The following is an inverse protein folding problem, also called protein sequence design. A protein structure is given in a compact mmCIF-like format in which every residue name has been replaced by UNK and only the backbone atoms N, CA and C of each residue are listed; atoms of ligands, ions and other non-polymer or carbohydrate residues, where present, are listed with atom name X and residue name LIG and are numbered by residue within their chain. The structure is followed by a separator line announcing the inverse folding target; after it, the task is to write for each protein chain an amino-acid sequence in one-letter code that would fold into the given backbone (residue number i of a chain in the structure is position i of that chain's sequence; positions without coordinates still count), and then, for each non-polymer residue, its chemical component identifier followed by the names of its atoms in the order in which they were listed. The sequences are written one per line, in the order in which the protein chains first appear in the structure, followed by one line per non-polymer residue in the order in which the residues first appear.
data_IF_255135801068
#
_entry.id   IF_255135801068
#
_cell.length_a   1.000
_cell.length_b   1.000
_cell.length_c   1.000
_cell.angle_alpha   90.00
_cell.angle_beta   90.00
_cell.angle_gamma   90.00
#
_symmetry.space_group_name_H-M   'P 1'
#
loop_
_entity.id
_entity.type
_entity.pdbx_description
1 polymer ?
#
# COMPACT_ATOMS: atom_id res chain seq x y z
N UNK A 1 34.67 -35.05 -1.21
CA UNK A 1 33.68 -33.70 -0.02
C UNK A 1 32.43 -34.80 -0.91
N UNK A 2 31.69 -35.17 0.07
CA UNK A 2 30.02 -35.15 -0.22
C UNK A 2 29.73 -34.52 -0.34
N UNK A 3 29.20 -34.32 -1.98
CA UNK A 3 27.91 -32.96 -1.83
C UNK A 3 27.09 -33.62 -1.06
N UNK A 4 26.89 -32.25 -0.10
CA UNK A 4 25.53 -32.20 0.89
C UNK A 4 24.15 -31.74 0.44
N UNK A 5 23.93 -32.84 -0.79
CA UNK A 5 22.33 -32.58 -1.02
C UNK A 5 21.36 -32.09 0.25
N UNK A 6 21.44 -30.39 0.34
CA UNK A 6 20.49 -30.22 1.42
C UNK A 6 19.49 -30.06 1.08
N UNK A 7 18.26 -30.76 1.63
CA UNK A 7 16.60 -31.30 0.93
C UNK A 7 16.51 -30.15 1.13
N UNK A 8 15.39 -29.53 -0.26
CA UNK A 8 15.12 -28.06 -0.38
C UNK A 8 13.99 -28.09 0.71
N UNK A 9 14.00 -26.73 1.12
CA UNK A 9 12.94 -26.59 2.63
C UNK A 9 11.18 -26.89 1.97
N UNK A 10 10.69 -27.21 3.10
CA UNK A 10 9.48 -27.68 2.83
C UNK A 10 8.58 -26.19 3.02
N UNK A 11 7.57 -25.96 2.13
CA UNK A 11 6.84 -24.54 2.27
C UNK A 11 6.43 -24.36 3.41
N UNK A 12 6.21 -25.41 4.73
CA UNK A 12 5.84 -24.84 6.28
C UNK A 12 7.20 -24.48 6.54
N UNK A 13 8.27 -25.15 6.49
CA UNK A 13 9.70 -24.45 6.98
C UNK A 13 9.49 -23.12 6.38
N UNK A 14 9.56 -22.75 5.13
CA UNK A 14 9.11 -21.45 4.61
C UNK A 14 8.71 -20.50 5.24
N UNK A 15 7.41 -20.82 5.19
CA UNK A 15 6.45 -19.98 6.10
C UNK A 15 6.86 -19.76 7.45
N UNK A 16 7.40 -20.67 8.49
CA UNK A 16 7.85 -20.63 9.60
C UNK A 16 8.85 -19.33 9.42
N UNK A 17 9.91 -19.58 8.75
CA UNK A 17 11.06 -18.73 8.53
C UNK A 17 10.32 -17.19 8.42
N UNK A 18 9.79 -17.38 7.50
CA UNK A 18 9.02 -16.21 6.68
C UNK A 18 8.32 -15.15 8.42
N UNK A 19 7.49 -16.04 8.77
CA UNK A 19 6.75 -15.67 10.44
C UNK A 19 7.67 -14.67 11.49
N UNK A 20 9.17 -15.52 11.37
CA UNK A 20 10.11 -14.68 12.25
C UNK A 20 10.70 -14.48 12.04
N UNK A 21 11.38 -14.01 10.24
CA UNK A 21 12.00 -13.05 10.30
C UNK A 21 11.05 -11.50 9.86
N UNK A 22 9.40 -11.71 9.73
CA UNK A 22 8.71 -10.59 9.94
C UNK A 22 8.97 -10.16 11.38
N UNK A 23 8.60 -10.85 12.63
CA UNK A 23 8.72 -10.84 13.98
C UNK A 23 9.85 -9.98 14.18
N UNK A 24 10.60 -10.29 13.37
CA UNK A 24 12.05 -10.01 14.28
C UNK A 24 12.43 -8.20 13.47
N UNK A 25 12.40 -8.64 11.96
CA UNK A 25 12.08 -7.00 11.40
C UNK A 25 11.16 -5.76 12.04
N UNK A 26 10.30 -6.42 12.58
CA UNK A 26 9.25 -5.14 12.80
C UNK A 26 9.26 -5.04 14.62
N UNK A 27 9.72 -5.74 14.97
CA UNK A 27 10.99 -5.15 16.23
C UNK A 27 11.44 -4.42 16.51
N UNK A 28 12.85 -4.18 15.38
CA UNK A 28 13.46 -3.67 14.78
C UNK A 28 13.38 -2.27 14.59
N UNK A 29 11.94 -2.12 13.64
CA UNK A 29 11.08 -1.06 13.84
C UNK A 29 10.70 -0.64 14.25
N UNK A 30 9.82 -1.11 15.69
CA UNK A 30 9.03 -0.82 17.00
C UNK A 30 10.12 0.23 17.48
N UNK A 31 11.42 -0.78 17.81
CA UNK A 31 12.47 0.13 18.99
C UNK A 31 13.14 1.22 18.02
N UNK A 32 12.83 1.60 16.61
CA UNK A 32 13.30 3.04 16.41
C UNK A 32 11.81 3.72 15.84
N UNK A 33 11.34 3.78 16.02
CA UNK A 33 10.11 4.63 16.28
C UNK A 33 8.99 5.55 14.89
N UNK A 34 9.89 4.82 13.80
CA UNK A 34 9.71 5.45 12.08
C UNK A 34 9.43 4.10 11.45
N UNK A 35 8.59 4.11 10.21
CA UNK A 35 8.97 3.18 8.93
C UNK A 35 9.06 4.09 8.30
N UNK A 36 10.00 3.57 6.93
CA UNK A 36 10.13 3.72 5.79
C UNK A 36 9.71 2.77 4.54
N UNK A 37 8.46 2.84 4.24
CA UNK A 37 8.28 1.60 3.20
C UNK A 37 9.49 0.89 2.84
N UNK A 38 9.99 1.72 1.92
CA UNK A 38 10.99 1.19 0.62
C UNK A 38 12.18 1.27 1.24
N UNK A 39 12.23 1.08 2.43
CA UNK A 39 14.34 0.54 3.45
C UNK A 39 14.29 -0.65 2.90
N UNK A 40 15.43 -0.87 3.45
CA UNK A 40 16.11 -2.24 4.30
C UNK A 40 15.48 -3.04 4.80
N UNK A 41 14.50 -2.69 5.66
CA UNK A 41 13.25 -3.21 6.54
C UNK A 41 12.18 -3.29 5.71
N UNK A 42 11.94 -2.87 4.98
CA UNK A 42 10.80 -3.28 4.24
C UNK A 42 10.97 -4.24 3.05
N UNK A 43 11.87 -4.07 2.75
CA UNK A 43 12.73 -4.95 1.29
C UNK A 43 12.22 -6.45 2.31
N UNK A 44 12.88 -6.47 3.28
CA UNK A 44 13.32 -7.82 4.56
C UNK A 44 11.38 -8.03 4.54
N UNK A 45 10.76 -7.07 4.96
CA UNK A 45 9.11 -7.32 5.07
C UNK A 45 8.50 -7.70 3.73
N UNK A 46 8.61 -7.52 2.90
CA UNK A 46 8.00 -7.62 1.41
C UNK A 46 8.40 -9.15 1.05
N UNK A 47 9.50 -9.60 1.47
CA UNK A 47 10.08 -11.12 0.55
C UNK A 47 9.67 -11.95 1.74
N UNK A 48 9.46 -11.74 2.69
CA UNK A 48 8.57 -12.63 4.11
C UNK A 48 7.06 -12.61 4.27
N UNK A 49 6.18 -11.14 3.09
CA UNK A 49 5.09 -11.35 3.53
C UNK A 49 4.94 -12.17 1.76
N UNK A 50 5.39 -11.66 1.26
CA UNK A 50 4.76 -12.87 -0.33
C UNK A 50 5.70 -14.45 -0.22
N UNK A 51 6.43 -14.48 0.81
CA UNK A 51 6.81 -15.64 0.97
C UNK A 51 5.42 -16.40 1.69
N UNK A 52 4.51 -15.87 2.76
CA UNK A 52 3.60 -16.43 3.44
C UNK A 52 2.42 -16.46 2.52
N UNK A 53 1.92 -15.49 1.85
CA UNK A 53 0.84 -15.36 1.02
C UNK A 53 -0.54 -15.71 1.71
N UNK A 54 -0.52 -14.43 2.64
CA UNK A 54 -1.72 -14.69 3.75
C UNK A 54 -2.96 -14.64 2.82
N UNK A 55 -3.99 -15.18 3.19
CA UNK A 55 -5.34 -15.24 2.58
C UNK A 55 -5.85 -14.50 2.39
N UNK A 56 -5.69 -13.04 3.47
CA UNK A 56 -6.62 -11.73 3.84
C UNK A 56 -5.88 -10.88 2.55
N UNK A 57 -4.75 -11.29 1.47
CA UNK A 57 -4.06 -10.88 1.03
C UNK A 57 -4.16 -10.94 -0.58
N UNK A 58 -5.25 -11.80 -0.77
CA UNK A 58 -5.68 -13.44 -1.80
C UNK A 58 -4.41 -13.22 -2.56
N UNK A 59 -4.51 -12.60 -4.12
CA UNK A 59 -3.58 -12.82 -5.04
C UNK A 59 -2.05 -11.95 -4.76
N UNK A 60 -1.53 -11.83 -4.16
CA UNK A 60 -0.64 -10.89 -3.68
C UNK A 60 0.84 -11.18 -4.74
N UNK A 61 0.97 -12.59 -4.68
CA UNK A 61 1.97 -13.03 -5.41
C UNK A 61 2.09 -12.90 -7.02
N UNK A 62 0.34 -12.56 -7.70
CA UNK A 62 0.29 -12.41 -8.78
C UNK A 62 0.66 -11.23 -9.39
N UNK A 63 1.07 -11.00 -11.03
CA UNK A 63 1.29 -9.53 -11.39
C UNK A 63 0.45 -8.57 -11.31
N UNK A 64 -0.54 -9.09 -11.36
CA UNK A 64 -2.17 -8.51 -11.49
C UNK A 64 -2.23 -8.02 -9.91
N UNK A 65 -3.09 -6.40 -10.32
CA UNK A 65 -3.35 -5.72 -9.07
C UNK A 65 -4.05 -6.70 -8.04
N UNK A 66 -3.93 -6.51 -6.61
CA UNK A 66 -5.06 -7.54 -6.09
C UNK A 66 -6.08 -6.18 -5.56
N UNK A 67 -7.27 -6.03 -5.98
CA UNK A 67 -8.33 -5.14 -5.83
C UNK A 67 -8.89 -5.40 -4.39
N UNK A 68 -9.33 -6.63 -3.89
CA UNK A 68 -9.78 -6.76 -2.87
C UNK A 68 -9.27 -6.48 -1.66
N UNK A 69 -8.48 -7.12 -1.85
CA UNK A 69 -6.86 -6.51 -0.51
C UNK A 69 -6.92 -5.24 -0.28
N UNK A 70 -6.49 -4.66 -1.66
CA UNK A 70 -6.39 -3.16 -1.61
C UNK A 70 -7.74 -2.24 -1.00
N UNK A 71 -8.72 -2.52 -1.19
CA UNK A 71 -10.02 -2.02 -0.44
C UNK A 71 -10.14 -2.50 1.28
N UNK A 72 -9.85 -3.94 1.38
CA UNK A 72 -9.62 -4.03 2.70
C UNK A 72 -8.29 -3.14 3.38
N UNK A 73 -7.19 -3.30 2.72
CA UNK A 73 -6.01 -2.43 3.44
C UNK A 73 -6.49 -1.04 3.63
N UNK A 74 -7.26 -0.50 2.71
CA UNK A 74 -7.39 1.36 2.81
C UNK A 74 -8.89 1.31 3.82
N UNK A 75 -9.30 0.28 3.65
CA UNK A 75 -10.40 0.43 4.97
C UNK A 75 -10.25 0.92 6.27
N UNK A 76 -8.31 -0.67 6.71
CA UNK A 76 -7.73 0.04 7.87
C UNK A 76 -6.97 0.76 8.46
N UNK A 77 -6.04 1.63 7.02
CA UNK A 77 -4.85 2.77 7.17
C UNK A 77 -6.30 4.05 6.91
N UNK A 78 -5.44 5.23 7.50
CA UNK A 78 -6.07 6.36 7.32
C UNK A 78 -6.05 6.53 5.61
N UNK A 79 -7.13 7.35 5.32
CA UNK A 79 -7.10 8.40 4.34
C UNK A 79 -6.17 9.14 3.93
N UNK A 80 -4.98 8.97 2.64
CA UNK A 80 -4.22 9.76 2.26
C UNK A 80 -3.35 9.06 2.74
N UNK A 81 -2.77 7.73 3.37
CA UNK A 81 -1.62 7.11 3.51
C UNK A 81 -0.96 6.79 2.41
N UNK A 82 -1.36 6.80 1.00
CA UNK A 82 -0.97 6.24 -0.04
C UNK A 82 0.08 7.29 -0.51
N UNK A 83 -0.12 8.54 -0.08
CA UNK A 83 0.58 9.78 -0.30
C UNK A 83 2.24 10.15 0.34
N UNK A 84 1.96 9.14 1.06
CA UNK A 84 3.03 9.28 2.56
C UNK A 84 4.21 8.50 2.21
N UNK A 85 5.71 9.00 2.27
CA UNK A 85 6.86 8.40 2.64
C UNK A 85 7.03 7.84 3.25
N UNK A 86 7.10 8.61 4.99
CA UNK A 86 7.57 8.60 5.81
C UNK A 86 6.15 8.25 7.28
N UNK A 87 5.86 6.83 7.45
CA UNK A 87 4.98 6.92 8.13
C UNK A 87 5.55 6.35 9.93
N UNK A 88 5.44 7.21 10.95
CA UNK A 88 5.53 7.15 12.38
C UNK A 88 4.42 6.56 13.03
N UNK A 89 5.12 5.37 13.69
CA UNK A 89 4.25 4.69 14.74
C UNK A 89 4.27 5.63 16.01
N UNK A 90 3.58 6.15 17.08
CA UNK A 90 3.68 6.78 17.80
C UNK A 90 2.56 6.36 18.60
N UNK A 91 2.87 6.87 20.44
CA UNK A 91 2.25 6.86 21.74
C UNK A 91 1.20 8.22 21.09
N UNK A 92 0.17 8.52 22.30
CA UNK A 92 -0.65 9.65 22.32
C UNK A 92 0.57 11.00 22.52
N UNK A 93 0.68 11.64 21.21
CA UNK A 93 1.52 12.64 21.60
C UNK A 93 1.41 13.96 21.55
N UNK A 94 -0.51 14.08 22.63
CA UNK A 94 -1.07 15.38 22.57
C UNK A 94 -1.39 15.76 21.73
N UNK A 95 -1.25 15.45 19.98
CA UNK A 95 -1.87 16.83 18.49
C UNK A 95 -3.95 17.18 19.25
N UNK A 96 -4.35 16.74 20.07
CA UNK A 96 -5.33 17.34 20.84
C UNK A 96 -5.31 18.99 20.73
N UNK A 97 -4.44 19.36 20.81
CA UNK A 97 -4.25 20.85 21.72
C UNK A 97 -3.64 21.46 20.49
N UNK A 98 -3.43 21.01 19.22
CA UNK A 98 -3.10 21.44 17.97
C UNK A 98 -3.90 21.77 17.02
N UNK A 99 -3.64 22.21 15.72
CA UNK A 99 -4.59 22.20 14.49
C UNK A 99 -4.91 20.86 13.68
N UNK A 100 -4.12 19.76 14.26
CA UNK A 100 -3.97 18.61 13.32
C UNK A 100 -5.20 18.08 13.90
N UNK A 101 -5.59 17.56 12.71
CA UNK A 101 -7.13 16.84 12.75
C UNK A 101 -6.85 15.18 12.53
N UNK A 102 -7.49 15.03 13.74
CA UNK A 102 -7.25 13.19 13.73
C UNK A 102 -8.29 12.32 12.30
N UNK A 103 -7.86 11.63 11.79
CA UNK A 103 -8.25 11.10 11.00
C UNK A 103 -8.07 8.99 11.39
N UNK A 104 -9.79 8.73 11.66
CA UNK A 104 -10.26 7.49 11.97
C UNK A 104 -9.91 6.83 10.84
N UNK A 105 -9.72 5.68 10.63
CA UNK A 105 -9.78 4.09 9.49
C UNK A 105 -10.73 3.88 9.84
N UNK A 106 -11.70 3.57 8.49
CA UNK A 106 -13.48 3.05 8.59
C UNK A 106 -13.25 1.92 9.47
N UNK A 107 -12.32 0.99 9.41
CA UNK A 107 -12.43 -0.25 10.42
C UNK A 107 -11.29 -0.52 11.45
N UNK A 108 -11.06 0.64 11.65
CA UNK A 108 -9.85 0.36 12.87
C UNK A 108 -10.10 1.72 13.43
N UNK A 109 -10.06 1.62 15.17
CA UNK A 109 -10.37 2.90 15.93
C UNK A 109 -8.46 3.03 16.81
N UNK A 110 -8.40 4.40 16.12
CA UNK A 110 -7.17 4.87 16.43
C UNK A 110 -7.21 6.20 15.99
N UNK A 111 -6.44 7.07 16.55
CA UNK A 111 -6.07 8.31 15.79
C UNK A 111 -4.73 8.22 14.67
N UNK A 112 -5.06 9.20 13.67
CA UNK A 112 -3.88 9.13 12.64
C UNK A 112 -4.03 10.63 12.57
N UNK A 113 -2.45 11.30 12.79
CA UNK A 113 -2.62 12.24 12.08
C UNK A 113 -1.62 12.91 10.50
N UNK A 114 -2.00 13.57 9.78
CA UNK A 114 -1.60 14.01 8.43
C UNK A 114 -0.74 15.27 9.11
N UNK A 115 0.53 15.07 9.23
CA UNK A 115 1.70 16.54 9.91
C UNK A 115 1.90 17.18 8.50
N UNK A 116 2.35 16.90 7.51
CA UNK A 116 2.53 16.96 6.54
C UNK A 116 2.55 17.02 4.96
N UNK A 117 2.48 17.09 4.04
CA UNK A 117 2.33 16.17 2.43
C UNK A 117 2.99 14.92 2.27
N UNK A 118 4.42 14.68 2.99
CA UNK A 118 4.84 13.17 3.10
C UNK A 118 4.81 12.46 4.42
N UNK A 119 4.11 12.60 5.58
CA UNK A 119 4.57 12.54 6.93
C UNK A 119 2.98 11.87 7.50
N UNK A 120 2.55 10.67 7.69
CA UNK A 120 1.74 10.51 8.81
C UNK A 120 2.28 9.32 9.55
N UNK A 121 1.27 9.85 10.77
CA UNK A 121 1.84 9.73 12.26
C UNK A 121 0.44 8.72 12.68
N UNK A 122 0.44 7.50 13.16
CA UNK A 122 -0.13 6.60 13.48
C UNK A 122 -0.16 6.23 14.67
N UNK A 123 -1.12 6.54 16.09
CA UNK A 123 -1.24 6.55 17.05
C UNK A 123 -1.36 5.49 17.66
N UNK A 124 -0.60 4.85 18.02
CA UNK A 124 -0.28 3.01 18.68
C UNK A 124 -1.07 3.01 20.10
N UNK A 125 -2.25 1.90 20.46
CA UNK A 125 -2.62 1.83 21.91
C UNK A 125 -2.72 0.94 22.50
N UNK A 126 -3.02 -0.42 21.26
CA UNK A 126 -2.81 -1.63 21.49
C UNK A 126 -1.64 -2.58 21.23
N UNK A 127 -0.54 -1.97 21.55
CA UNK A 127 1.08 -2.15 21.68
C UNK A 127 1.12 -3.23 20.07
N UNK A 128 2.11 -4.40 20.07
CA UNK A 128 2.24 -4.74 19.30
C UNK A 128 1.12 -5.37 18.40
N UNK A 129 0.71 -6.34 18.59
CA UNK A 129 -0.05 -6.93 17.65
C UNK A 129 -1.00 -5.57 16.58
N UNK A 130 -1.02 -4.42 17.34
CA UNK A 130 -1.20 -3.49 16.25
C UNK A 130 -0.45 -2.92 14.99
N UNK A 131 0.83 -2.83 16.04
CA UNK A 131 2.12 -2.75 14.99
C UNK A 131 1.94 -3.64 13.84
N UNK A 132 2.05 -4.76 14.02
CA UNK A 132 1.65 -6.32 13.14
C UNK A 132 1.16 -5.82 12.18
N UNK A 133 -0.42 -4.87 12.13
CA UNK A 133 -1.41 -4.93 11.80
C UNK A 133 -1.11 -3.84 10.54
N UNK A 134 -0.88 -3.03 11.14
CA UNK A 134 0.04 -1.78 10.57
C UNK A 134 0.79 -1.84 9.83
N UNK A 135 2.10 -2.49 9.49
CA UNK A 135 2.95 -2.75 9.09
C UNK A 135 2.98 -4.03 8.09
N UNK A 136 1.77 -5.09 8.34
CA UNK A 136 1.63 -5.74 6.98
C UNK A 136 1.05 -5.33 5.84
N UNK A 137 0.00 -4.76 6.57
CA UNK A 137 -0.77 -3.50 5.77
C UNK A 137 0.04 -2.29 4.85
N UNK A 138 0.94 -1.93 5.33
CA UNK A 138 2.05 -1.10 3.96
C UNK A 138 2.64 -1.87 4.18
N UNK A 139 2.95 -3.01 3.72
CA UNK A 139 3.82 -3.89 3.41
C UNK A 139 3.43 -4.57 2.24
N UNK A 140 2.34 -4.55 2.23
CA UNK A 140 0.88 -4.68 1.18
C UNK A 140 1.09 -3.93 -0.03
N UNK A 141 0.83 -2.75 0.63
CA UNK A 141 0.47 -1.37 -0.05
C UNK A 141 1.71 -0.94 -0.97
N UNK A 142 2.90 -1.03 -0.65
CA UNK A 142 4.32 -1.30 -1.23
C UNK A 142 4.31 -2.67 -2.29
N UNK A 143 3.77 -3.75 -1.91
CA UNK A 143 4.10 -4.43 -3.07
C UNK A 143 2.52 -3.95 -4.64
N UNK A 144 1.92 -3.55 -4.13
CA UNK A 144 0.70 -3.68 -5.05
C UNK A 144 1.58 -1.72 -5.67
N UNK A 145 1.78 -1.35 -4.96
CA UNK A 145 2.56 0.13 -5.38
C UNK A 145 3.64 -0.42 -6.52
N UNK A 146 4.45 -1.66 -6.30
CA UNK A 146 5.68 -1.63 -7.14
C UNK A 146 4.89 -2.46 -8.34
N UNK A 147 3.99 -3.29 -8.18
CA UNK A 147 3.32 -3.64 -9.34
C UNK A 147 2.64 -2.68 -10.51
N UNK A 148 2.33 -1.51 -9.65
CA UNK A 148 1.31 -0.46 -10.57
C UNK A 148 2.87 0.64 -11.19
N UNK A 149 3.77 0.59 -10.21
CA UNK A 149 5.08 1.21 -10.94
C UNK A 149 5.86 0.33 -12.03
N UNK A 150 5.65 -1.24 -12.15
CA UNK A 150 6.09 -1.64 -12.93
C UNK A 150 5.65 -1.41 -14.29
N UNK A 151 3.99 -1.68 -14.17
CA UNK A 151 3.47 -1.36 -15.39
C UNK A 151 2.83 -0.35 -16.28
N UNK A 152 3.72 1.13 -15.39
CA UNK A 152 3.72 2.37 -15.61
C UNK A 152 4.68 2.98 -16.53
N UNK A 153 6.57 2.51 -16.23
CA UNK A 153 7.67 2.94 -16.56
C UNK A 153 8.09 2.38 -17.93
N UNK A 154 8.37 2.98 -18.56
CA UNK A 154 8.80 2.49 -20.75
C UNK A 154 10.43 2.77 -20.14
N UNK A 155 11.41 1.70 -20.56
CA UNK A 155 12.75 1.75 -20.44
C UNK A 155 13.34 2.19 -19.18
N UNK A 156 14.84 2.73 -19.30
CA UNK A 156 15.30 2.91 -18.23
C UNK A 156 15.65 4.40 -18.23
N UNK A 157 14.86 5.58 -18.85
CA UNK A 157 14.81 6.96 -18.40
C UNK A 157 13.55 7.36 -18.25
N UNK A 158 12.65 6.72 -17.49
CA UNK A 158 11.79 6.93 -16.34
C UNK A 158 10.49 7.75 -16.85
N UNK A 159 10.49 7.89 -18.16
CA UNK A 159 9.19 7.68 -18.78
C UNK A 159 8.13 6.87 -18.82
N UNK A 160 6.58 6.88 -18.67
CA UNK A 160 5.61 6.87 -18.48
C UNK A 160 4.84 6.22 -19.47
N UNK A 161 4.04 4.86 -19.72
CA UNK A 161 2.77 4.70 -20.59
C UNK A 161 1.86 6.13 -20.56
N UNK A 162 1.15 5.35 -21.80
CA UNK A 162 0.16 6.44 -22.23
C UNK A 162 -1.01 6.51 -21.15
N UNK A 163 -1.23 5.40 -20.49
CA UNK A 163 -2.30 5.13 -19.81
C UNK A 163 -2.31 5.66 -18.33
N UNK A 164 -0.86 5.73 -18.32
CA UNK A 164 -0.66 6.79 -17.07
C UNK A 164 -0.78 7.80 -17.15
N UNK A 165 -0.28 8.65 -18.15
CA UNK A 165 -0.79 10.07 -18.45
C UNK A 165 -1.75 9.94 -18.47
N UNK A 166 -2.67 9.51 -19.17
CA UNK A 166 -4.24 9.42 -19.39
C UNK A 166 -4.62 9.43 -17.56
N UNK A 167 -4.12 8.64 -16.56
CA UNK A 167 -4.56 8.89 -15.08
C UNK A 167 -4.14 10.36 -14.75
N UNK A 168 -3.08 11.02 -15.28
CA UNK A 168 -2.68 11.98 -14.82
C UNK A 168 -3.15 13.16 -14.53
N UNK A 169 -4.11 13.08 -16.09
CA UNK A 169 -4.45 14.59 -16.21
C UNK A 169 -6.06 14.35 -15.72
N UNK A 170 -6.83 13.51 -15.15
CA UNK A 170 -7.36 13.12 -13.93
C UNK A 170 -7.43 13.36 -13.11
N UNK A 171 -6.12 13.30 -12.79
CA UNK A 171 -5.75 13.13 -10.99
C UNK A 171 -6.32 15.07 -10.30
N UNK A 172 -6.86 15.12 -9.53
CA UNK A 172 -6.98 16.47 -9.12
C UNK A 172 -8.33 17.24 -9.70
N UNK A 173 -9.02 16.51 -10.44
CA UNK A 173 -10.71 16.64 -10.59
C UNK A 173 -11.40 16.47 -10.02
N UNK A 174 -12.33 17.59 -9.13
CA UNK A 174 -13.08 16.75 -7.99
C UNK A 174 -14.20 16.72 -9.02
N UNK A 175 -14.80 16.41 -9.92
CA UNK A 175 -15.87 15.78 -11.05
C UNK A 175 -15.24 15.81 -12.18
N UNK A 176 -15.35 14.50 -12.38
CA UNK A 176 -15.26 13.69 -13.80
C UNK A 176 -16.91 13.88 -14.71
N UNK A 177 -17.34 13.98 -15.84
CA UNK A 177 -18.14 13.59 -16.26
C UNK A 177 -17.89 12.16 -16.69
N UNK A 178 -19.77 11.44 -17.30
CA UNK A 178 -19.59 9.99 -16.77
C UNK A 178 -18.36 9.54 -18.03
N UNK A 179 -18.15 9.91 -19.46
CA UNK A 179 -17.50 9.63 -20.21
C UNK A 179 -15.48 9.90 -19.94
N UNK A 180 -15.39 10.93 -19.07
CA UNK A 180 -14.22 11.28 -18.49
C UNK A 180 -14.13 10.25 -17.90
N UNK A 181 -15.11 9.52 -16.76
CA UNK A 181 -14.82 8.62 -15.52
C UNK A 181 -14.68 7.08 -16.29
N UNK A 182 -15.13 6.65 -17.89
CA UNK A 182 -15.50 5.56 -18.29
C UNK A 182 -13.46 5.41 -18.57
N UNK A 183 -13.69 6.30 -19.65
CA UNK A 183 -12.22 6.67 -20.09
C UNK A 183 -11.18 6.61 -19.53
N UNK A 184 -11.12 6.82 -18.23
CA UNK A 184 -9.94 7.16 -16.99
C UNK A 184 -10.28 5.44 -16.56
N UNK A 185 -10.95 4.90 -16.38
CA UNK A 185 -11.44 3.53 -15.53
C UNK A 185 -10.61 2.50 -16.95
N UNK A 186 -10.44 2.47 -18.20
CA UNK A 186 -10.55 1.73 -19.09
C UNK A 186 -8.59 2.08 -18.87
N UNK A 187 -8.01 2.87 -18.77
CA UNK A 187 -6.61 3.26 -18.86
C UNK A 187 -6.14 2.66 -17.46
N UNK A 188 -7.11 2.52 -16.32
CA UNK A 188 -6.58 1.89 -15.27
C UNK A 188 -6.63 0.89 -15.10
N UNK A 189 -7.61 0.36 -15.69
CA UNK A 189 -7.65 -1.27 -15.90
C UNK A 189 -6.69 -2.16 -16.64
N UNK A 190 -6.12 -1.33 -17.79
CA UNK A 190 -4.70 -1.65 -18.09
C UNK A 190 -3.70 -1.58 -17.23
N UNK A 191 -3.38 -0.51 -16.84
CA UNK A 191 -2.16 -0.32 -15.77
C UNK A 191 -2.25 -1.82 -14.30
N UNK A 192 -3.37 -1.82 -14.08
CA UNK A 192 -3.99 -2.91 -13.42
C UNK A 192 -3.83 -4.30 -13.47
N UNK A 193 -3.87 -4.72 -15.06
CA UNK A 193 -4.09 -5.67 -15.29
C UNK A 193 -5.35 -6.87 -15.23
N UNK A 194 -6.37 -5.90 -14.83
CA UNK A 194 -7.95 -6.08 -14.60
C UNK A 194 -8.64 -5.87 -15.39
N UNK A 195 -9.69 -6.11 -15.94
CA UNK A 195 -11.35 -5.95 -16.49
C UNK A 195 -11.34 -4.69 -16.02
N UNK A 196 -12.34 -3.71 -17.12
CA UNK A 196 -12.37 -2.26 -17.02
C UNK A 196 -13.98 -2.81 -15.84
N UNK A 197 -14.71 -4.11 -16.09
CA UNK A 197 -15.97 -5.03 -15.33
C UNK A 197 -15.27 -4.93 -13.49
N UNK A 198 -14.35 -5.58 -13.63
CA UNK A 198 -13.52 -5.85 -12.70
C UNK A 198 -13.32 -4.46 -11.26
N UNK A 199 -12.54 -3.47 -12.25
CA UNK A 199 -12.46 -2.20 -11.41
C UNK A 199 -13.56 -1.52 -11.27
N UNK A 200 -14.40 -1.54 -12.16
CA UNK A 200 -15.85 -1.34 -12.15
C UNK A 200 -16.94 -1.17 -10.68
N UNK A 201 -16.28 -2.56 -10.34
CA UNK A 201 -17.13 -3.10 -9.38
C UNK A 201 -16.63 -3.41 -7.84
N UNK A 202 -15.63 -3.01 -7.57
CA UNK A 202 -14.70 -2.07 -6.50
C UNK A 202 -14.78 -0.47 -6.19
N UNK A 203 -14.82 0.53 -7.57
CA UNK A 203 -14.35 1.66 -7.78
C UNK A 203 -15.22 2.27 -6.78
N UNK A 204 -16.53 2.52 -6.49
CA UNK A 204 -17.29 3.19 -5.86
C UNK A 204 -17.20 2.98 -4.15
N UNK A 205 -16.35 1.66 -3.46
CA UNK A 205 -16.54 1.30 -2.85
C UNK A 205 -15.13 2.12 -1.62
N UNK A 206 -14.36 2.51 -2.64
CA UNK A 206 -13.28 3.56 -2.67
C UNK A 206 -13.64 5.07 -2.21
N UNK A 207 -14.80 5.40 -2.66
CA UNK A 207 -15.19 6.65 -2.71
C UNK A 207 -15.32 7.36 -1.34
N UNK A 208 -14.94 8.63 -1.39
CA UNK A 208 -15.01 9.32 0.03
C UNK A 208 -15.97 10.84 0.09
N UNK A 209 -16.71 11.13 0.76
CA UNK A 209 -17.42 12.15 1.16
C UNK A 209 -16.51 13.85 0.01
N UNK A 210 -15.67 13.58 0.27
CA UNK A 210 -14.89 14.81 -0.50
C UNK A 210 -14.36 14.32 -1.60
N UNK A 211 -13.88 12.71 -1.99
CA UNK A 211 -13.32 12.26 -3.47
C UNK A 211 -13.89 11.68 -4.25
N UNK A 212 -15.44 11.59 -4.32
CA UNK A 212 -15.85 10.44 -5.10
C UNK A 212 -14.85 9.52 -6.18
N UNK A 213 -14.14 10.17 -7.07
CA UNK A 213 -13.05 9.49 -7.61
C UNK A 213 -11.78 9.04 -6.83
N UNK A 214 -11.70 8.61 -5.69
CA UNK A 214 -10.83 8.41 -4.80
C UNK A 214 -9.79 7.26 -4.85
N UNK A 215 -10.25 6.09 -5.76
CA UNK A 215 -10.17 5.03 -6.46
C UNK A 215 -8.63 5.43 -7.36
N UNK A 216 -9.31 6.28 -8.32
CA UNK A 216 -7.90 6.75 -8.98
C UNK A 216 -7.12 7.37 -8.33
N UNK A 217 -7.68 8.18 -7.63
CA UNK A 217 -6.40 8.86 -6.68
C UNK A 217 -5.62 7.92 -5.84
N UNK A 218 -6.13 7.05 -5.27
CA UNK A 218 -4.99 5.88 -4.75
C UNK A 218 -4.69 4.89 -5.70
N UNK A 219 -4.68 4.73 -6.84
CA UNK A 219 -4.08 4.02 -8.07
C UNK A 219 -2.51 4.99 -8.73
N UNK A 220 -2.84 6.26 -8.56
CA UNK A 220 -1.79 7.04 -9.28
C UNK A 220 -0.72 7.40 -7.47
N UNK A 221 -1.56 7.66 -6.72
CA UNK A 221 -0.52 7.99 -5.58
C UNK A 221 0.43 6.57 -5.24
N UNK A 222 -0.21 5.90 -5.33
CA UNK A 222 0.97 4.54 -5.10
C UNK A 222 1.93 4.34 -6.09
N UNK A 223 1.20 4.19 -7.20
CA UNK A 223 2.43 4.17 -8.86
C UNK A 223 3.46 5.59 -8.18
N UNK A 224 2.74 6.44 -8.42
CA UNK A 224 4.07 8.02 -8.61
C UNK A 224 5.12 7.75 -6.74
N UNK A 225 4.77 7.36 -5.91
CA UNK A 225 5.25 7.41 -4.44
C UNK A 225 6.18 6.18 -5.35
N UNK A 226 6.02 5.03 -5.71
CA UNK A 226 7.06 4.09 -6.06
C UNK A 226 7.93 4.03 -7.21
N UNK A 227 7.41 5.18 -8.26
CA UNK A 227 8.48 5.67 -9.02
C UNK A 227 9.50 6.90 -8.43
N UNK A 228 9.25 7.73 -7.66
CA UNK A 228 9.97 8.51 -7.02
C UNK A 228 11.32 8.00 -6.53
N UNK A 229 11.34 6.68 -6.19
CA UNK A 229 11.94 6.21 -4.97
C UNK A 229 12.99 5.49 -6.31
N UNK A 230 13.36 5.11 -7.14
CA UNK A 230 14.03 5.07 -8.38
C UNK A 230 15.06 5.71 -8.69
#
# INVERSE_FOLDING_TARGET
MPILNVEPRTRAQESTNAIERMYITMRHLFNRGFYKPMGVSGESLRESLLTLRPEIYGSIAEEKIELSGLLYVMDRLPEGIEECSYINLTSDEGYQGSHFKAIIPKKRRRNCYRIDKHQMNIEVTRGRSEIYDILTHLTFLMIESHKIMKQVLVGDNGSTTRDWKCLEAVIGKTKLTQQEKEVAVTHVATILGRTFEEVMSVYNDFATAKNPHQFLSTIYHLGNLAKKEI
#
